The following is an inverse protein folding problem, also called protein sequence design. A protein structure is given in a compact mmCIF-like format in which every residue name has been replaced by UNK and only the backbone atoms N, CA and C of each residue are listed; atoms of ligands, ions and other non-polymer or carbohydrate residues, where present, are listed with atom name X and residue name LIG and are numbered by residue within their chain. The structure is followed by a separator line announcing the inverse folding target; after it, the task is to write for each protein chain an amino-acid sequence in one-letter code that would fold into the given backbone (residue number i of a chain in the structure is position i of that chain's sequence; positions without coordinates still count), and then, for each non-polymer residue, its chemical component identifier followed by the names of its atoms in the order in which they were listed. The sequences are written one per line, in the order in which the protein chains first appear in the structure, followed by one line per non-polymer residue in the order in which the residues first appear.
data_IF_344304375350
#
_entry.id   IF_344304375350
#
_cell.length_a   1.000
_cell.length_b   1.000
_cell.length_c   1.000
_cell.angle_alpha   90.00
_cell.angle_beta   90.00
_cell.angle_gamma   90.00
#
_symmetry.space_group_name_H-M   'P 1'
#
loop_
_entity.id
_entity.type
_entity.pdbx_description
1 polymer ?
#
# COMPACT_ATOMS: atom_id res chain seq x y z
N UNK A 1 27.73 -19.82 11.29
CA UNK A 1 28.67 -19.39 12.05
C UNK A 1 29.62 -17.79 11.14
N UNK A 2 28.95 -16.94 10.42
CA UNK A 2 29.78 -15.63 10.03
C UNK A 2 29.81 -14.65 10.93
N UNK A 3 30.89 -14.28 11.18
CA UNK A 3 31.25 -13.36 11.97
C UNK A 3 30.86 -12.67 13.30
N UNK A 4 30.64 -13.51 14.36
CA UNK A 4 31.07 -12.38 15.48
C UNK A 4 30.30 -11.72 15.61
N UNK A 5 28.89 -11.41 15.54
CA UNK A 5 28.42 -9.82 16.11
C UNK A 5 26.93 -10.44 16.89
N UNK A 6 27.19 -10.89 17.95
CA UNK A 6 25.61 -10.89 18.76
C UNK A 6 25.49 -9.96 19.19
N UNK A 7 24.24 -8.97 18.31
CA UNK A 7 23.61 -8.19 18.54
C UNK A 7 22.65 -8.49 19.42
N UNK A 8 22.45 -8.69 20.93
CA UNK A 8 21.43 -8.69 21.38
C UNK A 8 20.48 -7.33 22.19
N UNK A 9 20.19 -6.67 21.04
CA UNK A 9 19.28 -5.56 21.51
C UNK A 9 17.93 -5.63 22.17
N UNK A 10 17.92 -5.21 22.90
CA UNK A 10 16.66 -5.26 24.06
C UNK A 10 15.53 -3.73 23.38
N UNK A 11 14.58 -4.23 23.09
CA UNK A 11 13.57 -2.99 22.88
C UNK A 11 12.35 -2.94 23.36
N UNK A 12 11.99 -2.20 23.96
CA UNK A 12 11.25 -1.86 25.03
C UNK A 12 9.72 -1.27 23.91
N UNK A 13 8.68 -1.65 24.06
CA UNK A 13 7.48 -1.57 23.46
C UNK A 13 5.98 -1.40 23.84
N UNK A 14 5.98 -0.21 24.71
CA UNK A 14 5.11 0.20 25.35
C UNK A 14 3.97 0.51 24.73
N UNK A 15 2.54 0.21 24.93
CA UNK A 15 1.31 0.89 24.40
C UNK A 15 0.33 1.15 25.16
N UNK A 16 -0.47 2.39 24.71
CA UNK A 16 -1.58 2.58 25.84
C UNK A 16 -2.58 3.06 24.78
N UNK A 17 -4.10 2.18 24.91
CA UNK A 17 -5.32 2.32 24.26
C UNK A 17 -6.17 3.08 24.90
N UNK A 18 -7.48 3.88 24.59
CA UNK A 18 -8.58 4.19 24.95
C UNK A 18 -9.38 4.35 24.02
N UNK A 19 -10.74 4.32 24.92
CA UNK A 19 -12.20 4.47 23.97
C UNK A 19 -12.99 5.12 25.32
N UNK A 20 -14.17 6.04 24.07
CA UNK A 20 -14.69 6.64 25.01
C UNK A 20 -16.02 6.70 24.13
N UNK A 21 -17.54 6.31 24.45
CA UNK A 21 -18.55 6.07 24.38
C UNK A 21 -19.42 7.93 24.41
N UNK A 22 -19.60 8.66 23.33
CA UNK A 22 -19.81 10.36 23.24
C UNK A 22 -21.00 9.84 22.83
N UNK A 23 -21.66 11.13 23.01
CA UNK A 23 -23.40 11.44 22.56
C UNK A 23 -23.90 9.72 22.44
N UNK A 24 -25.15 10.09 21.44
CA UNK A 24 -25.99 8.43 21.74
C UNK A 24 -25.24 8.03 20.12
N UNK A 25 -24.45 6.70 20.12
CA UNK A 25 -24.17 6.12 19.58
C UNK A 25 -22.63 6.41 18.86
N UNK A 26 -22.37 7.66 19.37
CA UNK A 26 -20.63 7.68 18.82
C UNK A 26 -19.58 7.27 19.93
N UNK A 27 -19.04 6.71 19.18
CA UNK A 27 -17.25 6.34 19.81
C UNK A 27 -15.77 7.19 19.28
N UNK A 28 -15.61 7.80 20.56
CA UNK A 28 -13.81 8.16 20.60
C UNK A 28 -13.05 6.82 20.55
N UNK A 29 -12.15 6.67 20.11
CA UNK A 29 -11.20 5.99 20.08
C UNK A 29 -9.32 6.55 20.30
N UNK A 30 -8.82 6.24 20.59
CA UNK A 30 -7.16 6.67 20.52
C UNK A 30 -6.59 5.46 20.64
N UNK A 31 -5.24 5.46 20.30
CA UNK A 31 -3.75 4.84 20.63
C UNK A 31 -2.51 5.67 20.71
N UNK A 32 -1.74 4.68 21.63
CA UNK A 32 -0.19 5.06 20.82
C UNK A 32 0.73 4.36 21.18
N UNK A 33 1.28 3.54 20.58
CA UNK A 33 2.31 2.33 20.78
C UNK A 33 3.74 2.60 20.05
N UNK A 34 4.83 2.01 20.70
CA UNK A 34 5.85 2.07 20.40
C UNK A 34 6.23 0.62 19.11
N UNK A 35 6.16 0.79 18.11
CA UNK A 35 6.54 -0.84 17.24
C UNK A 35 7.72 -1.07 16.87
N UNK A 36 8.12 -2.00 16.22
CA UNK A 36 9.13 -2.92 15.59
C UNK A 36 9.27 -3.58 14.36
N UNK A 37 9.52 -3.16 13.67
CA UNK A 37 9.99 -3.79 12.36
C UNK A 37 11.56 -4.37 12.03
N UNK A 38 12.02 -5.88 12.38
CA UNK A 38 13.04 -6.00 12.08
C UNK A 38 13.51 -6.59 10.64
N UNK A 39 14.54 -5.99 10.39
CA UNK A 39 14.72 -6.28 8.92
C UNK A 39 14.94 -7.87 8.21
N UNK A 40 13.99 -7.81 6.96
CA UNK A 40 14.23 -9.25 6.49
C UNK A 40 15.14 -9.97 6.46
N UNK A 41 15.37 -11.17 6.79
CA UNK A 41 16.08 -11.90 6.82
C UNK A 41 17.02 -12.44 5.60
N UNK A 42 16.50 -11.94 4.51
CA UNK A 42 16.79 -11.51 2.93
C UNK A 42 17.70 -10.34 2.93
N UNK A 43 17.62 -9.56 3.76
CA UNK A 43 18.30 -8.70 3.48
C UNK A 43 19.71 -8.64 4.06
N UNK A 44 19.98 -9.49 5.90
CA UNK A 44 20.47 -9.66 6.41
C UNK A 44 21.97 -10.53 6.58
N UNK A 45 21.83 -11.44 5.13
CA UNK A 45 23.09 -12.38 4.92
C UNK A 45 24.19 -11.85 4.35
N UNK A 46 25.15 -11.83 4.49
CA UNK A 46 26.64 -11.27 4.34
C UNK A 46 27.49 -11.78 3.02
N UNK A 47 26.21 -12.10 1.79
CA UNK A 47 26.90 -12.56 0.55
C UNK A 47 26.32 -11.44 -0.63
N UNK A 48 26.19 -11.94 -1.87
CA UNK A 48 25.42 -10.85 -2.76
C UNK A 48 24.82 -12.31 -3.53
N UNK A 49 23.68 -12.19 -3.71
CA UNK A 49 22.78 -13.28 -4.70
C UNK A 49 22.68 -12.54 -6.09
N UNK A 50 23.21 -13.32 -7.26
CA UNK A 50 23.38 -12.64 -8.41
C UNK A 50 22.05 -12.85 -9.43
N UNK A 51 22.04 -11.87 -9.68
CA UNK A 51 20.71 -11.66 -10.73
C UNK A 51 19.06 -11.64 -9.67
N UNK A 52 19.69 -11.18 -8.21
CA UNK A 52 17.83 -11.44 -7.70
C UNK A 52 17.17 -10.55 -7.94
N UNK A 53 17.48 -9.22 -8.35
CA UNK A 53 16.59 -7.68 -8.35
C UNK A 53 16.63 -7.73 -10.33
N UNK A 54 16.38 -8.93 -10.75
CA UNK A 54 16.00 -8.57 -12.27
C UNK A 54 17.15 -9.12 -13.19
N UNK A 55 18.23 -8.08 -13.56
CA UNK A 55 19.72 -8.68 -14.06
C UNK A 55 20.35 -7.84 -12.88
N UNK A 56 19.67 -7.67 -12.02
CA UNK A 56 20.96 -6.58 -11.05
C UNK A 56 21.38 -7.64 -9.79
N UNK A 57 22.09 -7.30 -8.93
CA UNK A 57 22.46 -8.15 -7.80
C UNK A 57 22.04 -7.62 -6.84
N UNK A 58 22.14 -8.69 -5.66
CA UNK A 58 21.50 -8.01 -4.22
C UNK A 58 22.86 -8.27 -3.37
N UNK A 59 23.33 -6.88 -2.51
CA UNK A 59 24.61 -7.46 -1.46
C UNK A 59 23.26 -7.54 0.03
N UNK A 60 22.87 -8.62 0.85
CA UNK A 60 22.98 -7.86 2.06
C UNK A 60 23.81 -7.27 2.85
N UNK A 61 22.99 -6.86 3.98
CA UNK A 61 23.59 -5.91 4.90
C UNK A 61 23.37 -6.76 6.19
N UNK A 62 24.52 -7.44 6.91
CA UNK A 62 23.93 -7.64 8.22
C UNK A 62 24.08 -6.92 9.70
N UNK A 63 24.64 -5.71 9.17
CA UNK A 63 24.46 -4.28 9.96
C UNK A 63 23.22 -3.68 10.39
N UNK A 64 21.94 -4.21 9.33
CA UNK A 64 20.50 -3.46 9.75
C UNK A 64 20.02 -3.55 11.18
N UNK A 65 19.84 -2.36 11.66
CA UNK A 65 19.40 -2.39 12.58
C UNK A 65 17.68 -2.43 12.53
N UNK A 66 16.68 -3.02 12.87
CA UNK A 66 15.25 -2.88 13.39
C UNK A 66 15.20 -1.38 13.44
N UNK A 67 13.77 -1.52 11.88
CA UNK A 67 12.70 0.07 12.04
C UNK A 67 12.25 -0.08 13.66
N UNK A 68 11.92 1.33 14.08
CA UNK A 68 10.99 1.14 14.96
C UNK A 68 10.34 2.59 15.24
N UNK A 69 9.02 2.78 15.33
CA UNK A 69 7.80 4.10 15.15
C UNK A 69 7.27 3.92 16.30
N UNK A 70 7.07 5.14 16.79
CA UNK A 70 6.16 5.96 17.08
C UNK A 70 4.76 6.18 16.66
N UNK A 71 3.54 5.51 17.29
CA UNK A 71 2.65 5.63 16.68
C UNK A 71 1.10 6.18 17.21
N UNK A 72 0.54 7.35 17.04
CA UNK A 72 -0.55 8.05 17.41
C UNK A 72 -1.56 7.17 16.19
N UNK A 73 -2.80 7.37 16.77
CA UNK A 73 -3.96 7.28 16.23
C UNK A 73 -5.07 7.75 16.80
N UNK A 74 -6.16 8.69 16.64
CA UNK A 74 -7.23 8.90 17.25
C UNK A 74 -8.23 8.94 16.08
N UNK A 75 -9.25 8.52 16.43
CA UNK A 75 -10.29 8.43 15.56
C UNK A 75 -12.00 8.57 16.32
N UNK A 76 -13.04 8.82 15.32
CA UNK A 76 -14.23 9.40 15.98
C UNK A 76 -15.24 8.27 15.06
N UNK A 77 -15.94 7.41 15.58
CA UNK A 77 -17.40 6.61 14.64
C UNK A 77 -18.58 7.14 15.22
N UNK A 78 -19.60 7.19 14.34
CA UNK A 78 -20.73 7.63 14.68
C UNK A 78 -21.67 6.40 14.04
N UNK A 79 -22.53 5.86 14.66
CA UNK A 79 -23.85 5.07 14.32
C UNK A 79 -24.83 5.86 13.79
N UNK A 80 -25.10 4.99 12.18
CA UNK A 80 -26.25 5.74 11.75
C UNK A 80 -26.96 4.32 11.42
N UNK A 81 -28.67 5.08 12.04
CA UNK A 81 -29.91 4.13 12.10
C UNK A 81 -29.51 2.31 13.04
N UNK A 82 -29.65 1.74 12.31
CA UNK A 82 -29.69 0.28 13.56
C UNK A 82 -28.60 -0.19 12.92
N UNK A 83 -27.61 -0.30 11.91
CA UNK A 83 -26.54 -0.85 11.60
C UNK A 83 -25.29 -0.01 10.81
N UNK A 84 -25.59 1.11 9.96
CA UNK A 84 -24.78 2.01 9.51
C UNK A 84 -23.49 2.54 10.25
N UNK A 85 -22.54 3.26 9.84
CA UNK A 85 -21.50 3.98 10.64
C UNK A 85 -20.99 4.58 9.95
N UNK A 86 -20.95 5.70 10.16
CA UNK A 86 -19.38 6.66 9.33
C UNK A 86 -18.60 6.58 10.22
N UNK A 87 -16.70 6.88 9.86
CA UNK A 87 -15.87 7.45 10.62
C UNK A 87 -14.70 8.05 10.16
N UNK A 88 -14.32 8.58 11.01
CA UNK A 88 -12.79 9.56 10.34
C UNK A 88 -11.57 9.04 11.65
N UNK A 89 -10.90 8.62 11.00
CA UNK A 89 -9.73 8.35 11.78
C UNK A 89 -8.36 9.45 11.44
N UNK A 90 -7.38 9.61 11.98
CA UNK A 90 -6.17 10.17 11.78
C UNK A 90 -5.01 9.42 12.51
N UNK A 91 -3.98 9.65 12.03
CA UNK A 91 -2.57 8.98 12.71
C UNK A 91 -1.42 10.08 12.21
N UNK A 92 -0.48 9.23 12.80
CA UNK A 92 0.94 9.74 12.90
C UNK A 92 1.73 8.88 13.69
N UNK A 93 3.04 8.63 12.82
CA UNK A 93 3.99 7.66 12.75
C UNK A 93 5.29 8.41 12.30
N UNK A 94 6.36 8.27 13.69
CA UNK A 94 7.53 9.09 13.81
C UNK A 94 8.04 7.90 13.82
N UNK A 95 9.08 7.42 12.27
CA UNK A 95 9.76 6.33 12.19
C UNK A 95 11.38 6.82 12.01
N UNK A 96 12.10 5.27 13.22
CA UNK A 96 13.11 5.63 12.85
C UNK A 96 13.87 4.55 12.55
N UNK A 97 15.28 4.76 11.98
CA UNK A 97 16.11 3.59 11.28
C UNK A 97 15.53 2.93 9.97
N UNK A 98 14.52 3.64 9.22
CA UNK A 98 14.05 3.00 7.63
C UNK A 98 14.89 2.41 7.29
N UNK A 99 14.30 1.51 6.84
CA UNK A 99 14.94 0.35 5.98
C UNK A 99 14.31 0.06 4.44
N UNK A 100 15.31 0.87 3.39
CA UNK A 100 15.13 0.58 2.10
C UNK A 100 16.08 0.21 1.16
N UNK A 101 15.44 -0.51 0.26
CA UNK A 101 16.54 -0.96 -0.93
C UNK A 101 16.99 0.19 -1.60
N UNK A 102 18.95 0.11 -1.85
CA UNK A 102 19.19 1.29 -2.80
C UNK A 102 20.82 0.79 -3.57
N UNK A 103 20.51 1.48 -4.65
CA UNK A 103 21.46 1.01 -5.56
C UNK A 103 22.69 1.64 -5.33
N UNK A 104 23.57 0.78 -4.94
CA UNK A 104 25.03 1.12 -4.56
C UNK A 104 25.97 2.07 -5.39
N UNK A 105 25.35 1.68 -6.67
CA UNK A 105 26.49 2.45 -7.88
C UNK A 105 27.68 1.58 -8.58
N UNK A 106 27.71 0.36 -7.87
CA UNK A 106 28.68 -0.74 -7.98
C UNK A 106 28.37 -1.52 -9.13
N UNK A 107 28.78 -1.80 -10.28
CA UNK A 107 28.75 -2.80 -11.99
C UNK A 107 27.89 -4.16 -10.68
N UNK A 108 26.50 -4.84 -11.56
CA UNK A 108 26.37 -6.05 -11.33
C UNK A 108 27.14 -7.60 -11.75
N UNK A 109 26.75 -8.38 -11.67
CA UNK A 109 27.12 -9.33 -12.33
C UNK A 109 26.78 -9.40 -14.02
N UNK A 110 25.66 -8.96 -14.31
CA UNK A 110 25.12 -8.91 -15.12
C UNK A 110 25.18 -7.92 -16.30
N UNK A 111 26.22 -6.87 -15.32
CA UNK A 111 26.73 -5.40 -16.44
C UNK A 111 27.48 -5.92 -17.41
N UNK A 112 26.76 -5.61 -18.58
CA UNK A 112 27.30 -5.35 -20.41
C UNK A 112 27.24 -4.31 -20.95
N UNK A 113 28.07 -3.11 -20.37
CA UNK A 113 27.59 -1.85 -20.77
C UNK A 113 28.35 -1.80 -22.13
N UNK A 114 27.47 -0.90 -23.47
CA UNK A 114 26.68 0.14 -22.90
C UNK A 114 25.25 -0.25 -23.04
N UNK A 115 25.15 -1.60 -23.53
CA UNK A 115 23.67 -2.17 -24.03
C UNK A 115 22.87 -2.35 -22.77
N UNK A 116 23.33 -3.27 -21.96
CA UNK A 116 22.51 -3.53 -20.86
C UNK A 116 23.38 -3.47 -19.14
N UNK A 117 22.95 -2.20 -18.42
CA UNK A 117 23.49 -1.90 -17.24
C UNK A 117 22.80 -2.68 -16.06
N UNK A 118 24.00 -3.27 -15.46
CA UNK A 118 23.36 -3.78 -13.89
C UNK A 118 24.04 -3.52 -13.11
N UNK A 119 23.56 -3.10 -11.59
CA UNK A 119 23.72 -3.19 -10.48
C UNK A 119 24.41 -3.79 -9.09
N UNK A 120 24.63 -3.38 -8.31
CA UNK A 120 24.23 -4.51 -7.33
C UNK A 120 23.72 -3.34 -6.48
N UNK A 121 22.76 -3.95 -5.71
CA UNK A 121 21.76 -3.52 -4.71
C UNK A 121 21.77 -3.78 -3.72
N UNK A 122 21.98 -3.04 -2.34
CA UNK A 122 21.86 -3.86 -1.22
C UNK A 122 20.70 -2.68 -0.23
N UNK A 123 20.55 -3.17 0.85
CA UNK A 123 19.72 -2.42 1.94
C UNK A 123 20.43 -1.92 3.12
N UNK A 124 19.52 -0.66 3.35
CA UNK A 124 20.72 0.17 4.13
C UNK A 124 19.51 0.88 5.35
N UNK A 125 19.70 1.54 6.84
CA UNK A 125 18.79 2.38 7.79
C UNK A 125 18.84 3.48 6.67
N UNK A 126 18.11 4.18 5.31
CA UNK A 126 18.33 5.21 4.70
C UNK A 126 17.81 6.55 5.89
N UNK A 127 16.88 6.10 7.15
CA UNK A 127 17.17 7.74 7.85
C UNK A 127 15.98 7.45 8.97
N UNK A 128 15.75 8.57 9.16
CA UNK A 128 14.54 8.89 10.58
C UNK A 128 13.16 9.99 9.19
N UNK A 129 12.12 8.98 9.69
CA UNK A 129 10.76 9.50 8.41
C UNK A 129 9.79 9.99 9.52
N UNK A 130 9.04 10.45 8.95
CA UNK A 130 7.64 10.52 9.29
C UNK A 130 6.74 9.82 8.42
N UNK A 131 5.35 9.57 8.43
CA UNK A 131 4.01 9.27 7.53
C UNK A 131 3.23 9.69 8.57
N UNK A 132 1.87 10.07 7.66
CA UNK A 132 0.61 10.59 8.42
C UNK A 132 -0.52 10.45 7.50
N UNK A 133 -1.54 10.50 8.26
CA UNK A 133 -2.93 10.13 7.14
C UNK A 133 -4.00 10.66 7.59
N UNK A 134 -5.14 10.78 6.98
CA UNK A 134 -6.18 10.87 7.09
C UNK A 134 -7.31 9.94 6.63
N UNK A 135 -8.18 8.66 7.54
CA UNK A 135 -8.83 7.94 7.05
C UNK A 135 -10.17 8.29 7.18
N UNK A 136 -11.37 7.93 6.16
CA UNK A 136 -12.34 7.98 6.24
C UNK A 136 -13.61 6.84 6.40
N UNK A 137 -14.22 6.47 7.07
CA UNK A 137 -14.94 5.62 6.74
C UNK A 137 -16.67 5.60 6.64
N UNK A 138 -17.60 4.86 5.48
CA UNK A 138 -18.70 4.81 5.54
C UNK A 138 -19.40 3.42 5.33
N UNK A 139 -20.22 3.01 5.88
CA UNK A 139 -20.93 2.31 5.20
C UNK A 139 -22.75 2.39 5.83
N UNK A 140 -23.55 2.24 5.60
CA UNK A 140 -25.32 2.25 6.04
C UNK A 140 -25.59 1.80 4.28
N UNK A 141 -27.32 1.06 5.03
CA UNK A 141 -28.50 1.19 4.16
C UNK A 141 -29.30 2.50 3.67
N UNK A 142 -29.70 2.59 2.67
CA UNK A 142 -30.13 4.09 2.27
C UNK A 142 -31.78 4.14 3.01
N UNK A 143 -32.00 3.07 4.05
CA UNK A 143 -33.75 3.54 4.30
C UNK A 143 -34.17 4.83 4.84
N UNK A 144 -33.31 5.60 5.08
CA UNK A 144 -33.38 7.17 5.15
C UNK A 144 -34.00 8.04 4.08
N UNK A 145 -33.53 7.59 2.56
CA UNK A 145 -33.76 8.30 1.76
C UNK A 145 -35.00 7.05 0.99
N UNK A 146 -35.98 5.93 1.09
CA UNK A 146 -36.88 5.02 1.11
C UNK A 146 -36.12 3.95 0.47
N UNK A 147 -34.69 3.84 0.35
CA UNK A 147 -34.13 2.35 -0.14
C UNK A 147 -33.54 1.96 0.66
N UNK A 148 -34.27 1.09 1.65
CA UNK A 148 -33.94 0.07 2.74
C UNK A 148 -33.02 -1.24 2.70
N UNK A 149 -33.19 -1.79 1.24
CA UNK A 149 -32.68 -2.98 0.38
C UNK A 149 -31.41 -2.62 -0.21
N UNK A 150 -30.82 -1.15 0.07
CA UNK A 150 -29.77 -0.67 -1.08
C UNK A 150 -28.25 -0.50 0.37
N UNK A 151 -27.55 -0.82 0.88
CA UNK A 151 -26.27 -0.80 1.25
C UNK A 151 -25.61 0.26 0.20
N UNK A 152 -24.55 1.04 1.08
CA UNK A 152 -23.67 1.68 0.51
C UNK A 152 -22.32 1.37 1.55
N UNK A 153 -20.91 1.72 0.89
CA UNK A 153 -20.25 1.66 1.57
C UNK A 153 -18.81 2.85 0.94
N UNK A 154 -17.86 3.41 1.82
CA UNK A 154 -17.00 3.65 1.12
C UNK A 154 -16.08 4.27 1.76
N UNK A 155 -14.91 4.39 1.67
CA UNK A 155 -13.53 4.63 2.01
C UNK A 155 -12.48 5.66 1.87
N UNK A 156 -11.66 6.45 2.42
CA UNK A 156 -11.09 6.94 1.62
C UNK A 156 -9.66 7.73 2.79
N UNK A 157 -9.25 7.04 1.87
CA UNK A 157 -7.24 7.00 2.61
C UNK A 157 -6.13 8.24 2.03
N UNK A 158 -6.16 9.53 3.09
CA UNK A 158 -4.82 10.38 2.29
C UNK A 158 -3.76 10.43 3.52
N UNK A 159 -2.34 10.30 2.40
CA UNK A 159 -1.48 9.94 3.02
C UNK A 159 -0.65 10.56 2.40
N UNK A 160 0.53 11.28 3.43
CA UNK A 160 1.43 11.75 3.53
C UNK A 160 2.67 11.55 4.08
N UNK A 161 3.93 11.39 3.40
CA UNK A 161 5.43 11.14 4.23
C UNK A 161 6.54 11.89 3.65
N UNK A 162 7.43 11.69 4.69
CA UNK A 162 8.60 12.34 4.59
C UNK A 162 9.77 11.74 5.27
N UNK A 163 11.22 11.35 4.36
CA UNK A 163 12.26 11.25 4.72
C UNK A 163 13.13 12.12 4.00
N UNK A 164 14.50 12.40 5.14
CA UNK A 164 16.00 13.06 4.57
C UNK A 164 16.75 11.48 4.24
N UNK A 165 17.00 11.72 2.95
CA UNK A 165 18.44 10.99 2.44
C UNK A 165 19.16 11.58 1.79
N UNK A 166 20.33 11.33 0.55
CA UNK A 166 21.02 11.43 0.16
C UNK A 166 20.52 12.63 -1.00
N UNK A 167 19.18 12.40 -1.21
CA UNK A 167 18.35 13.51 -2.42
C UNK A 167 17.48 14.39 -1.93
N UNK A 168 18.04 14.55 -0.69
CA UNK A 168 16.84 15.47 0.44
C UNK A 168 15.77 14.70 0.83
N UNK A 169 14.85 15.89 0.92
CA UNK A 169 13.46 15.65 1.75
C UNK A 169 12.13 15.17 0.41
N UNK A 170 11.88 13.91 1.15
CA UNK A 170 10.89 13.14 -0.13
C UNK A 170 10.00 12.35 0.60
N UNK A 171 9.06 11.69 0.21
CA UNK A 171 7.80 11.11 0.02
C UNK A 171 8.42 9.38 0.37
N UNK A 172 7.87 8.65 1.01
CA UNK A 172 8.47 7.10 1.19
C UNK A 172 8.10 6.46 -0.61
N UNK A 173 9.10 5.76 -0.89
CA UNK A 173 8.92 4.82 -1.70
C UNK A 173 7.49 4.16 -2.17
N UNK A 174 7.14 4.21 -2.98
CA UNK A 174 5.95 3.66 -3.25
C UNK A 174 4.92 3.51 -2.83
N UNK A 175 4.45 4.76 -1.49
CA UNK A 175 3.36 5.42 -1.20
C UNK A 175 2.57 5.98 -1.67
N UNK A 176 1.52 5.67 -2.41
CA UNK A 176 0.42 6.66 -2.86
C UNK A 176 -0.24 7.64 -1.65
N UNK A 177 -0.49 8.82 -2.18
CA UNK A 177 -1.04 9.99 -2.07
C UNK A 177 -2.47 9.77 -1.16
N UNK A 178 -3.30 8.85 -1.77
CA UNK A 178 -4.60 8.51 -1.59
C UNK A 178 -5.03 7.52 -1.90
N UNK A 179 -6.03 6.87 -1.45
CA UNK A 179 -6.74 5.04 -1.89
C UNK A 179 -8.38 5.77 -1.66
N UNK A 180 -9.04 5.17 -2.26
CA UNK A 180 -10.28 4.99 -2.27
C UNK A 180 -11.13 4.13 -2.84
N UNK A 181 -12.11 3.76 -2.12
CA UNK A 181 -13.47 2.99 -2.95
C UNK A 181 -14.66 3.31 -2.49
N UNK A 182 -15.93 2.86 -3.31
CA UNK A 182 -17.03 3.19 -3.32
C UNK A 182 -17.80 2.23 -3.79
N UNK A 183 -18.72 1.83 -2.88
CA UNK A 183 -19.98 1.12 -3.79
C UNK A 183 -21.44 0.84 -3.13
N UNK A 184 -21.67 0.06 -3.57
CA UNK A 184 -23.39 -0.79 -3.48
C UNK A 184 -23.73 -2.02 -3.21
N UNK A 185 -24.57 -2.04 -2.87
CA UNK A 185 -24.86 -3.66 -2.54
C UNK A 185 -26.33 -3.48 -3.04
N UNK A 186 -27.19 -3.94 -3.90
CA UNK A 186 -28.99 -3.63 -3.88
C UNK A 186 -29.39 -5.52 -3.63
N UNK A 187 -30.39 -5.32 -2.58
CA UNK A 187 -30.92 -6.32 -2.90
C UNK A 187 -32.48 -6.90 -3.32
N UNK A 188 -33.01 -7.80 -4.20
CA UNK A 188 -33.91 -7.66 -4.45
C UNK A 188 -34.59 -8.98 -3.84
N UNK A 189 -35.60 -9.13 -2.82
CA UNK A 189 -36.28 -9.56 -1.95
C UNK A 189 -36.81 -10.79 -2.56
N UNK A 190 -37.60 -10.02 -3.44
CA UNK A 190 -38.89 -10.78 -3.99
C UNK A 190 -37.79 -12.20 -5.28
N UNK A 191 -36.59 -11.82 -5.43
CA UNK A 191 -36.25 -12.82 -6.34
C UNK A 191 -35.08 -13.61 -6.12
N UNK A 192 -35.07 -13.29 -4.11
CA UNK A 192 -33.42 -13.83 -3.91
C UNK A 192 -32.42 -13.38 -4.64
N UNK A 193 -32.18 -12.27 -5.16
CA UNK A 193 -30.82 -11.94 -5.79
C UNK A 193 -30.44 -10.41 -5.01
N UNK A 194 -29.21 -10.46 -5.48
CA UNK A 194 -28.52 -9.03 -5.24
C UNK A 194 -27.55 -8.51 -6.44
N UNK A 195 -27.16 -7.33 -6.91
CA UNK A 195 -25.96 -7.51 -7.38
C UNK A 195 -25.55 -5.82 -6.51
N UNK A 196 -24.81 -5.31 -7.20
CA UNK A 196 -23.47 -4.10 -6.91
C UNK A 196 -22.32 -3.92 -7.71
N UNK A 197 -22.17 -2.56 -7.28
CA UNK A 197 -20.81 -2.49 -7.77
C UNK A 197 -19.89 -1.75 -6.80
N UNK A 198 -18.59 -1.75 -7.01
CA UNK A 198 -17.45 -1.41 -6.43
C UNK A 198 -16.12 -0.35 -7.19
N UNK A 199 -16.20 0.54 -6.94
CA UNK A 199 -15.28 1.43 -7.75
C UNK A 199 -13.74 1.75 -6.96
N UNK A 200 -12.71 1.33 -7.25
CA UNK A 200 -11.88 1.37 -6.46
C UNK A 200 -10.38 2.32 -7.41
N UNK A 201 -9.56 3.20 -6.71
CA UNK A 201 -8.69 3.80 -7.43
C UNK A 201 -7.47 4.28 -6.00
N UNK A 202 -6.47 4.16 -6.66
CA UNK A 202 -5.37 5.23 -6.18
C UNK A 202 -4.66 6.38 -6.76
N UNK A 203 -4.42 7.09 -6.00
CA UNK A 203 -3.18 8.12 -6.34
C UNK A 203 -1.97 7.79 -6.78
N UNK A 204 -1.08 8.52 -7.42
CA UNK A 204 0.04 8.14 -8.24
C UNK A 204 0.69 8.03 -6.69
N UNK A 205 2.50 7.48 -6.90
CA UNK A 205 3.21 7.12 -6.29
C UNK A 205 4.42 6.97 -6.80
N UNK A 206 5.86 7.85 -6.22
CA UNK A 206 7.20 8.16 -6.64
C UNK A 206 8.31 6.96 -5.86
N UNK A 207 9.03 6.54 -6.35
CA UNK A 207 10.02 5.88 -5.68
C UNK A 207 11.18 5.99 -6.55
N UNK A 208 12.09 6.67 -5.68
CA UNK A 208 13.50 7.50 -5.70
C UNK A 208 14.78 6.43 -5.25
N UNK A 209 15.53 5.97 -6.33
CA UNK A 209 16.61 5.29 -5.59
C UNK A 209 18.06 5.70 -6.44
N UNK A 210 19.05 5.21 -6.07
CA UNK A 210 20.21 6.14 -6.76
C UNK A 210 20.13 5.41 -8.13
N UNK A 211 20.49 6.24 -9.68
CA UNK A 211 19.75 5.83 -10.78
C UNK A 211 18.76 5.82 -11.29
N UNK A 212 18.01 6.08 -10.35
CA UNK A 212 16.35 5.62 -11.23
C UNK A 212 15.46 6.38 -10.29
N UNK A 213 14.33 7.09 -11.05
CA UNK A 213 13.35 7.31 -10.78
C UNK A 213 11.96 7.13 -11.20
N UNK A 214 11.19 6.28 -10.59
CA UNK A 214 9.58 6.16 -11.33
C UNK A 214 8.65 6.61 -10.20
N UNK A 215 7.81 7.07 -11.62
CA UNK A 215 6.07 7.51 -10.90
C UNK A 215 5.75 6.54 -11.53
N UNK A 216 4.87 6.27 -10.60
CA UNK A 216 3.73 4.97 -11.13
C UNK A 216 2.15 5.24 -10.66
N UNK A 217 1.48 5.29 -12.26
CA UNK A 217 -0.23 5.81 -12.09
C UNK A 217 -1.06 4.19 -12.39
N UNK A 218 -2.01 4.21 -11.43
CA UNK A 218 -3.01 2.86 -11.57
C UNK A 218 -4.09 3.42 -11.83
N UNK A 219 -4.77 3.15 -12.85
CA UNK A 219 -6.58 3.27 -13.87
C UNK A 219 -6.93 2.67 -12.73
N UNK A 220 -8.32 3.30 -12.66
CA UNK A 220 -9.49 2.55 -11.84
C UNK A 220 -9.83 1.38 -12.28
N UNK A 221 -10.04 0.76 -10.89
CA UNK A 221 -10.86 -0.15 -11.29
C UNK A 221 -12.61 -0.23 -10.65
N UNK A 222 -13.03 -1.04 -11.58
CA UNK A 222 -14.31 -1.29 -11.62
C UNK A 222 -14.66 -2.72 -11.51
N UNK A 223 -15.47 -2.95 -10.28
CA UNK A 223 -16.36 -4.82 -9.82
C UNK A 223 -17.93 -4.76 -10.15
N UNK A 224 -17.95 -5.58 -10.56
CA UNK A 224 -19.72 -5.54 -10.53
C UNK A 224 -20.03 -6.99 -10.51
N UNK A 225 -21.18 -7.56 -9.36
CA UNK A 225 -21.85 -8.84 -8.97
C UNK A 225 -22.68 -8.68 -9.42
N UNK A 226 -23.48 -10.18 -9.84
CA UNK A 226 -24.90 -10.12 -9.64
C UNK A 226 -24.69 -11.45 -9.01
N UNK A 227 -25.91 -11.63 -8.05
CA UNK A 227 -26.22 -12.87 -7.27
C UNK A 227 -27.25 -13.66 -7.39
N UNK A 228 -27.62 -14.57 -7.24
CA UNK A 228 -28.94 -14.73 -7.18
C UNK A 228 -29.46 -16.69 -6.48
N UNK A 229 -30.13 -17.15 -5.43
CA UNK A 229 -30.11 -17.72 -4.60
C UNK A 229 -31.10 -18.43 -5.12
N UNK A 230 -30.90 -19.95 -5.14
CA UNK A 230 -32.45 -21.23 -5.57
C UNK A 230 -32.85 -22.39 -4.63
N UNK A 231 -33.87 -21.44 -3.90
CA UNK A 231 -33.75 -22.08 -2.47
C UNK A 231 -32.98 -21.59 -1.28
N UNK A 232 -33.02 -23.09 -0.25
CA UNK A 232 -32.02 -22.37 0.92
C UNK A 232 -30.48 -23.09 0.58
N UNK A 233 -30.38 -23.92 -0.49
CA UNK A 233 -29.23 -24.48 -0.58
C UNK A 233 -27.84 -24.26 -1.46
N UNK A 234 -28.44 -23.17 -2.91
CA UNK A 234 -27.82 -23.24 -3.76
C UNK A 234 -27.67 -21.49 -4.20
N UNK A 235 -26.73 -21.01 -4.29
CA UNK A 235 -26.02 -19.85 -4.44
C UNK A 235 -25.39 -19.56 -5.80
N UNK A 236 -25.47 -18.52 -7.16
CA UNK A 236 -25.23 -18.62 -8.18
C UNK A 236 -24.48 -16.79 -8.24
N UNK A 237 -23.15 -16.83 -7.95
CA UNK A 237 -22.85 -15.36 -8.15
C UNK A 237 -21.75 -15.13 -9.49
N UNK A 238 -22.06 -14.03 -10.53
CA UNK A 238 -20.96 -14.19 -11.56
C UNK A 238 -20.93 -12.40 -11.00
N UNK A 239 -19.50 -12.46 -11.28
CA UNK A 239 -18.58 -11.22 -11.01
C UNK A 239 -17.90 -10.97 -11.51
N UNK A 240 -17.56 -9.57 -12.82
CA UNK A 240 -16.56 -8.89 -13.34
C UNK A 240 -15.98 -7.77 -12.77
N UNK A 241 -14.58 -8.44 -12.45
CA UNK A 241 -13.50 -7.67 -11.61
C UNK A 241 -12.40 -6.63 -13.33
N UNK A 242 -12.10 -5.51 -12.67
CA UNK A 242 -10.96 -4.98 -13.78
C UNK A 242 -12.35 -4.10 -15.06
N UNK A 243 -13.28 -4.23 -14.99
CA UNK A 243 -14.46 -3.66 -15.75
C UNK A 243 -13.87 -2.56 -16.89
N UNK A 244 -13.17 -1.96 -16.46
CA UNK A 244 -12.83 -0.53 -16.99
C UNK A 244 -11.29 -0.94 -17.94
N UNK A 245 -10.68 -1.87 -17.46
CA UNK A 245 -9.55 -2.26 -18.15
C UNK A 245 -8.26 -1.16 -17.62
N UNK A 246 -8.31 -1.06 -16.44
CA UNK A 246 -7.34 -0.44 -15.65
C UNK A 246 -5.77 -0.82 -16.02
N UNK A 247 -5.54 -0.08 -16.10
CA UNK A 247 -3.59 0.09 -16.44
C UNK A 247 -3.18 0.55 -15.63
N UNK A 248 -1.74 0.11 -15.52
CA UNK A 248 -0.63 0.38 -14.64
C UNK A 248 0.42 1.36 -15.89
N UNK A 249 0.47 2.68 -15.53
CA UNK A 249 1.40 3.40 -15.96
C UNK A 249 2.65 3.66 -15.28
N UNK A 250 3.82 3.62 -16.02
CA UNK A 250 5.44 3.73 -14.94
C UNK A 250 6.42 4.68 -15.86
N UNK A 251 6.59 6.27 -15.28
CA UNK A 251 7.26 6.62 -16.36
C UNK A 251 8.52 6.90 -15.20
N UNK A 252 9.90 6.42 -16.04
CA UNK A 252 11.61 6.07 -15.71
C UNK A 252 11.73 7.02 -16.33
N UNK A 253 12.78 7.64 -15.05
CA UNK A 253 13.98 8.56 -14.86
C UNK A 253 15.30 7.85 -14.90
N UNK A 254 16.11 7.32 -15.79
CA UNK A 254 17.27 6.87 -15.30
C UNK A 254 18.57 7.57 -15.28
N UNK A 255 19.47 7.52 -14.65
CA UNK A 255 20.81 8.42 -14.70
C UNK A 255 21.79 7.30 -14.32
N UNK A 256 23.04 8.15 -15.35
CA UNK A 256 24.06 7.51 -15.23
C UNK A 256 24.96 8.35 -13.73
N UNK A 257 24.55 9.20 -13.92
CA UNK A 257 25.50 10.48 -12.79
C UNK A 257 24.59 10.53 -11.67
N UNK A 258 24.72 10.24 -10.11
CA UNK A 258 24.21 10.43 -9.19
C UNK A 258 23.85 12.46 -9.03
N UNK A 259 25.03 13.15 -9.62
CA UNK A 259 24.65 14.70 -10.10
C UNK A 259 23.99 14.76 -10.59
N UNK A 260 23.31 14.22 -11.96
CA UNK A 260 22.80 14.54 -12.43
C UNK A 260 21.39 14.29 -12.31
N UNK A 261 21.17 13.19 -11.61
CA UNK A 261 19.69 13.13 -10.90
C UNK A 261 19.11 14.21 -9.54
N UNK A 262 20.65 14.37 -8.90
CA UNK A 262 20.42 15.84 -7.85
C UNK A 262 19.65 16.59 -8.42
N UNK A 263 20.35 17.09 -10.10
CA UNK A 263 20.30 18.23 -10.68
C UNK A 263 18.72 18.11 -11.68
N UNK A 264 18.07 16.81 -11.40
CA UNK A 264 17.50 16.65 -12.63
C UNK A 264 17.35 16.28 -14.35
N UNK A 265 18.77 16.09 -14.17
CA UNK A 265 18.79 16.17 -15.97
C UNK A 265 19.15 14.98 -16.24
N UNK A 266 18.34 14.35 -16.82
CA UNK A 266 18.38 13.21 -17.40
C UNK A 266 19.70 12.96 -18.41
N UNK A 267 20.37 11.93 -18.26
CA UNK A 267 21.61 11.85 -18.82
C UNK A 267 21.83 10.05 -19.18
N UNK A 268 21.01 9.48 -19.34
CA UNK A 268 20.74 8.17 -19.81
C UNK A 268 19.93 7.92 -20.26
N UNK A 269 18.26 7.49 -19.62
CA UNK A 269 17.04 7.17 -20.35
C UNK A 269 16.11 8.07 -19.51
N UNK A 270 14.98 8.31 -20.44
CA UNK A 270 13.71 8.50 -20.25
C UNK A 270 12.65 7.43 -20.75
N UNK A 271 12.10 6.16 -20.02
CA UNK A 271 10.99 5.24 -20.47
C UNK A 271 9.64 5.88 -19.91
N UNK A 272 8.95 4.78 -20.74
CA UNK A 272 7.06 4.75 -20.60
C UNK A 272 6.62 3.38 -21.08
N UNK A 273 6.25 2.83 -19.85
CA UNK A 273 5.92 1.48 -19.85
C UNK A 273 4.58 1.97 -19.23
N UNK A 274 3.13 0.27 -19.68
CA UNK A 274 2.01 0.38 -19.65
C UNK A 274 1.43 -1.27 -19.69
N UNK A 275 1.14 -1.49 -18.56
CA UNK A 275 0.79 -3.28 -18.60
C UNK A 275 -0.68 -3.02 -17.89
N UNK A 276 -1.46 -3.73 -18.59
CA UNK A 276 -2.77 -4.29 -18.69
C UNK A 276 -3.21 -5.93 -18.11
N UNK A 277 -3.87 -5.34 -16.95
CA UNK A 277 -4.50 -7.39 -16.85
C UNK A 277 -6.02 -7.35 -17.89
N UNK A 278 -6.41 -6.78 -18.33
CA UNK A 278 -8.20 -6.84 -19.25
C UNK A 278 -8.78 -7.04 -17.99
N UNK A 279 -10.10 -6.88 -18.28
CA UNK A 279 -11.68 -7.32 -17.28
C UNK A 279 -11.63 -8.96 -17.25
N UNK A 280 -11.97 -9.37 -16.21
CA UNK A 280 -11.77 -10.49 -16.14
C UNK A 280 -13.19 -11.06 -15.49
N UNK A 281 -13.62 -12.01 -15.83
CA UNK A 281 -15.34 -12.53 -15.44
C UNK A 281 -14.98 -14.06 -14.34
N UNK A 282 -15.64 -14.24 -13.12
CA UNK A 282 -15.26 -15.35 -12.51
C UNK A 282 -16.86 -15.76 -12.27
N UNK A 283 -17.18 -16.82 -12.19
CA UNK A 283 -18.81 -18.07 -11.66
C UNK A 283 -18.51 -18.57 -11.24
N UNK A 284 -19.05 -18.19 -9.53
CA UNK A 284 -19.09 -19.24 -8.35
C UNK A 284 -20.36 -19.58 -8.09
N UNK A 285 -20.36 -20.97 -7.87
CA UNK A 285 -21.41 -21.87 -7.03
C UNK A 285 -20.96 -22.18 -5.80
N UNK A 286 -22.21 -21.63 -4.53
CA UNK A 286 -22.02 -21.81 -2.92
C UNK A 286 -22.88 -23.15 -3.14
N UNK A 287 -22.55 -24.07 -2.64
CA UNK A 287 -23.96 -25.29 -2.08
C UNK A 287 -23.74 -25.43 -0.83
N UNK A 288 -24.87 -25.02 -0.15
CA UNK A 288 -24.71 -25.67 1.69
C UNK A 288 -25.69 -26.64 1.98
N UNK A 289 -25.72 -27.32 2.68
CA UNK A 289 -26.34 -28.75 3.28
C UNK A 289 -26.29 -28.35 4.49
#
# INVERSE_FOLDING_TARGET
EVDGVETDETTFLPSAHFGWEVMDGGRIRGSVARTIRNAPFAFLFSGVLEEELGSNDFQGNPNLKPETAWGLDIGYEQQLGRSGIWGVNVFYRDVKDLIEIYNTGAPGSADDPPDDLAYVFSARNTGDGKVWGIEFDLSSDLSAVGLPDTGVFANYSWLDSDVNDEFGSRRFNSQAEYVYNFGFIHDLNDWDAAFGATYRKQGESESRVVGEEVVTAYGADLEVFIEKSFGDSFTLRFVGSNLLNAKKEEAFRKFALLANQISGTIDDEYELEAEEGGPVYQLVGRYSF
#
